data_IF_764982652727
#
_entry.id   IF_764982652727
#
_cell.length_a   1.000
_cell.length_b   1.000
_cell.length_c   1.000
_cell.angle_alpha   90.00
_cell.angle_beta   90.00
_cell.angle_gamma   90.00
#
_symmetry.space_group_name_H-M   'P 1'
#
loop_
_entity.id
_entity.type
_entity.pdbx_description
1 polymer ?
#
# COMPACT_ATOMS: atom_id res chain seq x y z
N UNK A 1 -13.65 7.53 -2.82
CA UNK A 1 -13.18 6.15 -2.66
C UNK A 1 -14.17 5.16 -2.98
N UNK A 2 -15.41 5.49 -2.13
CA UNK A 2 -16.55 4.48 -2.86
C UNK A 2 -16.33 4.28 -4.59
N UNK A 3 -16.63 5.37 -5.06
CA UNK A 3 -17.25 5.41 -6.36
C UNK A 3 -16.11 4.49 -7.42
N UNK A 4 -14.50 4.71 -7.04
CA UNK A 4 -13.64 3.55 -7.72
C UNK A 4 -13.66 2.37 -7.23
N UNK A 5 -13.72 1.98 -5.83
CA UNK A 5 -13.98 0.29 -5.67
C UNK A 5 -15.06 0.09 -6.21
N UNK A 6 -16.42 0.91 -6.17
CA UNK A 6 -17.79 0.39 -6.71
C UNK A 6 -17.17 -0.14 -8.08
N UNK A 7 -16.84 1.23 -8.77
CA UNK A 7 -16.47 0.91 -10.38
C UNK A 7 -15.51 -0.32 -10.94
N UNK A 8 -14.59 -0.70 -9.88
CA UNK A 8 -13.64 -1.84 -9.82
C UNK A 8 -14.65 -3.26 -10.04
N UNK A 9 -15.18 -3.15 -8.48
CA UNK A 9 -15.85 -4.58 -8.34
C UNK A 9 -17.10 -4.63 -9.06
N UNK A 10 -17.81 -3.74 -9.58
CA UNK A 10 -18.56 -3.85 -10.45
C UNK A 10 -18.11 -4.23 -12.22
N UNK A 11 -16.76 -4.38 -12.22
CA UNK A 11 -16.71 -4.29 -13.72
C UNK A 11 -15.78 -5.89 -13.61
N UNK A 12 -15.06 -6.07 -12.89
CA UNK A 12 -14.43 -7.50 -11.89
C UNK A 12 -15.56 -8.73 -12.15
N UNK A 13 -16.82 -8.16 -11.39
CA UNK A 13 -17.90 -8.98 -10.95
C UNK A 13 -18.40 -9.50 -12.88
N UNK A 14 -18.94 -8.38 -13.63
CA UNK A 14 -18.98 -8.45 -14.64
C UNK A 14 -18.28 -9.55 -15.71
N UNK A 15 -17.29 -9.12 -15.18
CA UNK A 15 -16.23 -9.74 -16.13
C UNK A 15 -16.53 -11.42 -15.92
N UNK A 16 -16.58 -11.96 -14.30
CA UNK A 16 -16.57 -13.00 -14.05
C UNK A 16 -17.89 -13.52 -14.62
N UNK A 17 -19.11 -12.79 -14.60
CA UNK A 17 -20.42 -13.47 -14.90
C UNK A 17 -20.31 -13.53 -16.48
N UNK A 18 -19.39 -12.81 -17.08
CA UNK A 18 -19.14 -13.32 -18.55
C UNK A 18 -18.64 -14.76 -19.01
N UNK A 19 -17.58 -14.45 -18.20
CA UNK A 19 -16.89 -16.15 -18.22
C UNK A 19 -17.42 -16.84 -18.22
N UNK A 20 -18.85 -16.97 -16.94
CA UNK A 20 -19.18 -18.08 -16.79
C UNK A 20 -20.57 -18.41 -18.02
N UNK A 21 -20.96 -17.20 -18.43
CA UNK A 21 -21.75 -17.26 -19.42
C UNK A 21 -21.20 -17.55 -20.81
N UNK A 22 -20.14 -17.39 -21.31
CA UNK A 22 -19.32 -17.80 -22.58
C UNK A 22 -19.60 -18.94 -23.08
N UNK A 23 -19.54 -20.20 -22.23
CA UNK A 23 -19.67 -21.78 -22.78
C UNK A 23 -21.20 -21.76 -23.50
N UNK A 24 -22.11 -20.78 -22.78
CA UNK A 24 -23.45 -20.84 -22.70
C UNK A 24 -23.66 -20.17 -24.36
N UNK A 25 -23.41 -18.68 -24.05
CA UNK A 25 -22.66 -18.11 -25.48
C UNK A 25 -22.72 -18.46 -26.54
N UNK A 26 -21.51 -19.01 -26.98
CA UNK A 26 -21.10 -20.02 -27.84
C UNK A 26 -21.71 -21.38 -28.79
N UNK A 27 -22.81 -21.80 -27.47
CA UNK A 27 -23.78 -22.57 -28.30
C UNK A 27 -24.76 -22.42 -28.56
N UNK A 28 -25.12 -20.61 -28.87
CA UNK A 28 -26.77 -20.39 -29.41
C UNK A 28 -25.76 -18.99 -29.83
N UNK A 29 -25.19 -18.88 -30.03
CA UNK A 29 -24.59 -17.75 -30.97
C UNK A 29 -23.97 -18.23 -32.49
N UNK A 30 -24.30 -17.47 -33.72
CA UNK A 30 -23.82 -17.82 -34.88
C UNK A 30 -22.56 -18.17 -35.06
N UNK A 31 -21.80 -19.28 -35.58
CA UNK A 31 -20.68 -19.58 -35.86
C UNK A 31 -19.60 -18.34 -36.24
N UNK A 32 -20.38 -17.30 -37.27
CA UNK A 32 -19.57 -16.58 -37.80
C UNK A 32 -19.27 -14.97 -36.48
N UNK A 33 -20.11 -15.25 -35.38
CA UNK A 33 -19.66 -14.77 -34.02
C UNK A 33 -19.31 -15.08 -33.21
N UNK A 34 -18.69 -16.55 -33.21
CA UNK A 34 -18.19 -16.87 -31.74
C UNK A 34 -16.60 -16.12 -31.69
N UNK A 35 -16.32 -15.55 -32.57
CA UNK A 35 -14.48 -15.19 -33.01
C UNK A 35 -14.95 -13.68 -31.95
N UNK A 36 -15.96 -13.37 -32.00
CA UNK A 36 -16.57 -12.14 -30.81
C UNK A 36 -16.41 -12.32 -29.63
N UNK A 37 -16.87 -13.35 -29.26
CA UNK A 37 -16.87 -14.27 -28.20
C UNK A 37 -15.39 -14.03 -27.27
N UNK A 38 -14.97 -15.34 -28.03
CA UNK A 38 -13.47 -15.34 -27.57
C UNK A 38 -12.89 -13.94 -27.44
N UNK A 39 -12.78 -13.09 -28.34
CA UNK A 39 -12.06 -11.68 -28.27
C UNK A 39 -12.44 -10.94 -27.41
N UNK A 40 -13.36 -11.26 -26.88
CA UNK A 40 -13.92 -10.48 -25.26
C UNK A 40 -13.66 -11.32 -24.34
N UNK A 41 -13.70 -12.64 -24.37
CA UNK A 41 -12.99 -13.43 -23.17
C UNK A 41 -11.63 -12.93 -23.11
N UNK A 42 -10.77 -12.96 -23.94
CA UNK A 42 -9.60 -12.57 -23.75
C UNK A 42 -9.26 -10.71 -23.32
N UNK A 43 -10.55 -10.03 -24.01
CA UNK A 43 -10.69 -8.34 -22.82
C UNK A 43 -10.77 -8.45 -21.31
N UNK A 44 -11.68 -9.55 -21.42
CA UNK A 44 -12.15 -9.39 -20.19
C UNK A 44 -10.83 -10.26 -18.92
N UNK A 45 -10.34 -11.21 -19.66
CA UNK A 45 -9.06 -11.82 -18.69
C UNK A 45 -8.41 -11.10 -18.19
N UNK A 46 -7.95 -9.87 -19.04
CA UNK A 46 -7.09 -8.81 -18.63
C UNK A 46 -7.48 -7.85 -17.30
N UNK A 47 -8.66 -7.72 -17.60
CA UNK A 47 -10.05 -6.93 -16.60
C UNK A 47 -9.28 -6.94 -15.50
N UNK A 48 -8.98 -8.39 -14.97
CA UNK A 48 -8.38 -8.89 -13.73
C UNK A 48 -6.99 -8.38 -13.16
N UNK A 49 -6.09 -7.75 -14.01
CA UNK A 49 -4.97 -7.30 -14.13
C UNK A 49 -5.14 -5.58 -13.56
N UNK A 50 -6.30 -4.87 -14.03
CA UNK A 50 -6.69 -3.64 -13.42
C UNK A 50 -6.54 -3.44 -12.01
N UNK A 51 -6.97 -4.23 -11.56
CA UNK A 51 -7.66 -4.51 -9.60
C UNK A 51 -6.32 -3.53 -8.87
N UNK A 52 -4.90 -4.03 -9.00
CA UNK A 52 -4.02 -3.84 -8.39
C UNK A 52 -3.86 -2.42 -8.82
N UNK A 53 -3.28 -1.93 -9.72
CA UNK A 53 -2.73 -0.24 -10.15
C UNK A 53 -4.47 0.32 -9.98
N UNK A 54 -5.47 -0.29 -10.00
CA UNK A 54 -7.01 0.84 -9.43
C UNK A 54 -6.83 1.01 -7.86
N UNK A 55 -6.18 -0.37 -7.04
CA UNK A 55 -6.59 -0.17 -5.33
C UNK A 55 -5.67 0.26 -5.24
N UNK A 56 -4.12 0.27 -5.81
CA UNK A 56 -2.75 1.26 -5.54
C UNK A 56 -3.31 2.98 -5.71
N UNK A 57 -3.68 3.27 -6.69
CA UNK A 57 -4.38 4.07 -6.98
C UNK A 57 -5.41 5.15 -5.96
N UNK A 58 -6.39 3.90 -5.30
CA UNK A 58 -7.33 4.16 -4.14
C UNK A 58 -6.47 4.41 -2.94
N UNK A 59 -5.52 3.81 -2.40
CA UNK A 59 -4.84 3.97 -0.95
C UNK A 59 -3.91 4.86 -1.66
N UNK A 60 -3.16 5.46 -2.50
CA UNK A 60 -2.56 6.31 -2.50
C UNK A 60 -3.34 7.59 -2.36
N UNK A 61 -4.17 7.98 -2.60
CA UNK A 61 -5.28 9.06 -2.46
C UNK A 61 -5.88 8.99 -1.08
N UNK A 62 -5.49 8.13 -0.26
CA UNK A 62 -6.35 7.88 1.13
C UNK A 62 -5.40 7.75 1.99
N UNK A 63 -4.11 7.82 1.75
CA UNK A 63 -2.77 8.22 2.54
C UNK A 63 -1.95 9.75 2.21
N UNK A 64 -2.36 10.90 2.67
CA UNK A 64 -1.69 12.13 3.00
C UNK A 64 -0.18 11.57 2.57
N UNK A 65 0.48 11.46 1.23
CA UNK A 65 1.66 11.20 1.01
C UNK A 65 2.49 12.15 1.30
N UNK A 66 2.35 13.69 0.01
CA UNK A 66 3.00 14.73 0.44
C UNK A 66 2.76 15.71 1.90
N UNK A 67 2.09 15.36 2.37
CA UNK A 67 1.81 16.07 3.96
C UNK A 67 2.90 15.61 5.06
N UNK A 68 2.84 13.84 5.32
CA UNK A 68 3.67 13.24 5.74
C UNK A 68 5.05 13.60 5.24
N UNK A 69 5.65 13.36 4.13
CA UNK A 69 6.83 13.65 3.90
C UNK A 69 7.40 15.31 4.00
N UNK A 70 6.05 16.55 4.37
CA UNK A 70 6.56 18.39 4.64
C UNK A 70 6.48 17.92 5.73
N UNK A 71 6.21 17.20 6.62
CA UNK A 71 6.34 16.77 8.08
C UNK A 71 7.75 16.34 8.36
N UNK A 72 8.24 15.34 7.75
CA UNK A 72 9.45 14.14 7.68
C UNK A 72 9.98 15.68 7.45
N UNK A 73 10.40 16.37 6.05
CA UNK A 73 11.13 17.59 5.99
C UNK A 73 11.44 18.34 7.40
N UNK A 74 10.89 18.86 7.63
CA UNK A 74 11.00 19.12 8.90
C UNK A 74 11.33 18.66 10.28
N UNK A 75 11.47 17.58 10.24
CA UNK A 75 11.96 16.58 11.38
C UNK A 75 13.74 17.14 11.47
N UNK A 76 14.24 17.52 12.55
CA UNK A 76 15.28 17.26 12.40
C UNK A 76 16.22 15.95 12.60
N UNK A 77 17.08 15.57 12.17
CA UNK A 77 17.74 14.15 11.93
C UNK A 77 19.55 14.52 12.77
N UNK A 78 19.48 15.58 13.46
CA UNK A 78 21.16 16.06 13.28
C UNK A 78 20.67 16.45 15.27
N UNK A 79 20.51 14.95 15.72
CA UNK A 79 20.50 15.11 16.83
C UNK A 79 21.31 15.20 18.15
N UNK A 80 21.40 15.53 19.31
CA UNK A 80 22.31 15.03 20.36
C UNK A 80 22.32 13.99 21.13
N UNK A 81 20.72 14.14 21.72
CA UNK A 81 20.23 13.00 22.37
C UNK A 81 18.93 12.30 21.83
N UNK A 82 18.36 11.26 22.28
CA UNK A 82 17.49 10.18 21.67
C UNK A 82 16.00 11.14 22.58
N UNK A 83 14.97 11.49 21.82
CA UNK A 83 14.14 11.80 22.28
C UNK A 83 13.12 11.08 22.63
N UNK A 84 12.23 10.66 23.63
CA UNK A 84 11.53 10.19 24.46
C UNK A 84 10.63 9.53 23.80
N UNK A 85 9.94 10.11 22.88
CA UNK A 85 8.72 10.32 22.11
C UNK A 85 9.02 10.05 20.68
N UNK A 86 7.69 9.28 19.85
CA UNK A 86 8.00 9.61 18.31
C UNK A 86 7.68 10.77 18.21
N UNK A 87 8.12 11.16 16.66
CA UNK A 87 7.86 12.29 15.70
C UNK A 87 6.17 12.65 15.58
N UNK A 88 5.85 13.64 15.16
CA UNK A 88 4.58 14.10 15.44
C UNK A 88 3.87 13.32 13.84
N UNK A 89 4.37 13.20 12.99
CA UNK A 89 4.04 12.40 11.21
C UNK A 89 3.58 11.65 11.90
N UNK A 90 4.09 10.55 12.69
CA UNK A 90 3.72 9.01 12.74
C UNK A 90 2.40 9.12 13.08
N UNK A 91 1.95 9.84 14.42
CA UNK A 91 0.29 9.92 14.66
C UNK A 91 -0.51 10.30 13.07
N UNK A 92 0.21 11.25 12.31
CA UNK A 92 -0.65 11.62 11.37
C UNK A 92 -0.99 10.36 10.73
N UNK A 93 0.65 9.47 9.98
CA UNK A 93 0.42 8.37 9.10
C UNK A 93 -0.43 7.55 9.40
N UNK A 94 -0.55 7.68 11.26
CA UNK A 94 -1.13 6.36 11.72
C UNK A 94 -2.78 7.19 11.34
N UNK A 95 -2.98 7.99 11.55
CA UNK A 95 -4.62 8.79 11.91
C UNK A 95 -5.12 8.80 10.03
N UNK A 96 -4.16 8.86 9.00
CA UNK A 96 -4.60 8.35 7.81
C UNK A 96 -5.12 6.83 7.38
N UNK A 97 -4.23 6.21 8.18
CA UNK A 97 -4.85 4.48 8.12
C UNK A 97 -6.20 4.20 8.65
N UNK A 98 -6.44 4.87 10.09
CA UNK A 98 -7.72 4.92 10.69
C UNK A 98 -8.23 5.66 9.64
N UNK A 99 -8.25 6.46 9.15
CA UNK A 99 -9.77 7.01 8.11
C UNK A 99 -9.67 6.38 7.06
N UNK A 100 -8.74 5.81 6.34
CA UNK A 100 -8.84 4.89 5.79
C UNK A 100 -9.87 3.72 5.88
N UNK A 101 -9.46 3.10 6.78
CA UNK A 101 -10.33 1.60 7.10
C UNK A 101 -11.89 2.45 7.63
N UNK A 102 -12.33 3.44 8.25
CA UNK A 102 -13.45 4.04 8.16
C UNK A 102 -14.16 3.96 7.10
N UNK A 103 -13.33 4.67 5.77
CA UNK A 103 -13.50 5.10 4.68
C UNK A 103 -13.96 4.00 4.02
N UNK A 104 -13.22 2.82 4.25
CA UNK A 104 -13.41 1.30 3.84
C UNK A 104 -14.62 0.09 4.46
N UNK A 105 -15.08 0.32 5.61
CA UNK A 105 -16.10 0.11 5.75
C UNK A 105 -17.53 0.99 5.76
N UNK A 106 -17.25 2.47 5.42
CA UNK A 106 -18.35 3.14 4.57
C UNK A 106 -18.76 2.30 3.38
N UNK A 107 -17.78 1.64 2.71
CA UNK A 107 -18.66 1.21 1.39
C UNK A 107 -18.70 -0.47 1.54
N UNK A 108 -18.23 -0.74 2.45
CA UNK A 108 -18.79 -2.27 2.71
C UNK A 108 -20.47 -2.01 3.10
N UNK A 109 -20.59 -1.06 4.01
CA UNK A 109 -21.77 -0.78 3.93
C UNK A 109 -23.16 -0.88 2.78
N UNK A 110 -22.52 -0.74 1.77
CA UNK A 110 -23.30 0.22 0.28
C UNK A 110 -23.46 -1.00 -0.63
N UNK A 111 -21.91 -2.11 -0.15
CA UNK A 111 -21.80 -2.71 -1.53
C UNK A 111 -20.97 -3.97 -0.61
N UNK A 112 -21.36 -4.99 -0.78
CA UNK A 112 -21.15 -6.41 -0.14
C UNK A 112 -18.89 -6.24 -0.75
N UNK A 113 -18.17 -6.41 0.40
CA UNK A 113 -16.91 -6.05 -0.48
C UNK A 113 -16.16 -7.81 0.52
N UNK A 114 -15.91 -8.56 -0.92
CA UNK A 114 -14.96 -9.75 -0.47
C UNK A 114 -14.02 -9.36 0.67
N UNK A 115 -13.40 -10.47 1.48
CA UNK A 115 -12.31 -9.84 2.41
C UNK A 115 -10.64 -9.87 1.62
N UNK A 116 -10.68 -10.55 0.59
CA UNK A 116 -9.34 -10.67 -0.39
C UNK A 116 -9.41 -9.02 -0.86
N UNK A 117 -10.64 -8.33 -1.17
CA UNK A 117 -10.44 -7.19 -1.30
C UNK A 117 -10.02 -5.91 -0.53
N UNK A 118 -10.42 -6.09 0.47
CA UNK A 118 -10.31 -5.27 1.55
C UNK A 118 -9.11 -5.46 2.59
N UNK A 119 -8.16 -7.06 1.98
CA UNK A 119 -6.80 -7.01 2.53
C UNK A 119 -6.07 -6.35 1.36
N UNK A 120 -6.23 -6.75 0.56
CA UNK A 120 -5.32 -6.11 -0.51
C UNK A 120 -5.25 -4.41 -0.84
N UNK A 121 -6.43 -3.97 -0.55
CA UNK A 121 -6.29 -2.02 -0.30
C UNK A 121 -5.36 -2.08 0.89
N UNK A 122 -6.12 -2.51 2.08
CA UNK A 122 -5.56 -2.70 3.05
C UNK A 122 -3.50 -2.80 3.06
N UNK A 123 -2.83 -3.80 2.37
CA UNK A 123 -1.66 -4.28 1.85
C UNK A 123 -0.98 -3.00 1.52
N UNK A 124 -1.83 -2.07 0.28
CA UNK A 124 -1.51 -1.00 -0.43
C UNK A 124 -1.24 0.18 0.13
N UNK A 125 -2.05 0.48 1.23
CA UNK A 125 -2.26 1.62 2.05
C UNK A 125 -0.93 1.66 2.75
N UNK A 126 -0.53 0.35 3.79
CA UNK A 126 0.43 0.42 4.12
C UNK A 126 1.71 0.11 3.68
N UNK A 127 2.08 -0.50 2.45
CA UNK A 127 3.15 -0.66 1.34
C UNK A 127 3.32 1.28 1.27
N UNK A 128 2.61 1.67 1.10
CA UNK A 128 2.24 3.45 0.63
C UNK A 128 3.00 4.10 1.90
N UNK A 129 2.25 3.72 3.56
CA UNK A 129 2.91 4.67 4.13
C UNK A 129 4.45 4.16 4.91
N UNK A 130 5.18 2.59 4.64
CA UNK A 130 6.17 2.29 4.13
C UNK A 130 7.36 3.47 3.26
N UNK A 131 6.69 3.16 1.90
CA UNK A 131 7.55 3.87 1.25
C UNK A 131 7.46 5.57 1.49
N UNK A 132 6.57 5.78 2.36
CA UNK A 132 6.92 7.63 2.77
C UNK A 132 7.71 7.40 3.68
N UNK A 133 8.25 6.38 4.51
CA UNK A 133 9.47 6.64 5.49
C UNK A 133 10.34 6.43 4.72
N UNK A 134 10.89 5.55 3.76
CA UNK A 134 11.71 5.12 3.23
C UNK A 134 12.12 6.55 2.79
N UNK A 135 11.38 7.36 1.92
CA UNK A 135 11.75 8.74 1.08
C UNK A 135 12.02 9.72 1.89
N UNK A 136 10.78 10.04 2.89
CA UNK A 136 11.68 11.24 4.13
C UNK A 136 12.33 11.27 4.72
N UNK A 137 12.83 9.58 5.56
CA UNK A 137 14.42 9.36 5.69
C UNK A 137 15.44 10.10 4.64
N UNK A 138 15.50 9.25 3.19
CA UNK A 138 16.24 9.62 2.92
C UNK A 138 16.60 11.21 2.40
N UNK A 139 15.34 12.27 3.00
CA UNK A 139 15.73 13.96 2.77
C UNK A 139 16.18 14.36 3.68
N UNK A 140 16.95 13.37 4.31
CA UNK A 140 17.69 13.61 5.77
C UNK A 140 19.00 14.03 5.26
N UNK A 141 19.60 15.63 4.79
CA UNK A 141 20.57 16.06 4.79
C UNK A 141 21.85 15.73 5.80
N UNK A 142 21.49 15.33 7.14
CA UNK A 142 22.38 15.06 8.07
C UNK A 142 21.47 14.14 9.03
N UNK A 143 22.17 12.99 9.32
CA UNK A 143 21.62 12.47 10.34
C UNK A 143 22.73 11.64 11.42
N UNK A 144 22.54 12.49 12.67
CA UNK A 144 23.34 11.85 13.33
C UNK A 144 23.05 9.89 14.42
N UNK A 145 23.78 9.18 15.11
CA UNK A 145 23.53 7.73 15.31
C UNK A 145 22.56 8.46 16.55
N UNK A 146 21.97 9.30 17.00
CA UNK A 146 20.69 9.81 18.05
C UNK A 146 19.59 9.77 16.97
N UNK A 147 19.90 10.58 15.54
CA UNK A 147 19.02 10.93 14.57
C UNK A 147 18.51 9.42 13.98
N UNK A 148 18.79 8.40 13.76
CA UNK A 148 19.05 7.03 13.29
C UNK A 148 18.13 6.43 14.35
N UNK A 149 18.51 6.54 15.79
CA UNK A 149 17.81 5.87 16.70
C UNK A 149 16.22 6.41 16.28
N UNK A 150 16.44 8.04 16.93
CA UNK A 150 14.86 8.78 16.49
C UNK A 150 13.82 7.79 15.14
N UNK A 151 14.42 7.71 14.13
CA UNK A 151 13.55 7.21 12.94
C UNK A 151 13.69 5.84 12.77
N UNK A 152 14.33 4.84 13.59
CA UNK A 152 13.92 3.94 14.24
C UNK A 152 12.82 3.32 15.26
N UNK A 153 12.23 4.43 16.34
CA UNK A 153 11.64 4.43 17.18
C UNK A 153 10.52 4.94 16.59
N UNK A 154 10.47 6.37 15.63
CA UNK A 154 9.31 6.54 14.60
C UNK A 154 8.79 5.61 14.09
N UNK A 155 9.42 4.47 13.20
CA UNK A 155 8.69 3.39 13.03
C UNK A 155 8.62 1.91 13.38
N UNK A 156 8.78 1.89 14.58
CA UNK A 156 8.38 0.89 15.39
C UNK A 156 7.27 1.42 16.42
N UNK A 157 7.21 2.70 16.73
CA UNK A 157 6.13 3.44 17.51
C UNK A 157 4.93 3.15 15.73
N UNK A 158 5.09 3.68 14.66
CA UNK A 158 4.17 3.17 13.35
C UNK A 158 3.67 2.12 13.63
N UNK A 159 4.70 0.86 13.69
CA UNK A 159 3.90 -0.50 13.55
C UNK A 159 3.41 -1.32 14.35
N UNK A 160 3.66 -0.89 15.58
CA UNK A 160 3.12 -1.32 16.95
C UNK A 160 1.58 -0.57 17.04
N UNK A 161 1.33 0.91 16.41
CA UNK A 161 0.31 1.43 16.48
C UNK A 161 -0.78 0.62 15.41
N UNK A 162 0.08 0.49 14.25
CA UNK A 162 -0.89 -0.26 12.93
C UNK A 162 -1.20 -1.55 13.16
N UNK A 163 -0.29 -2.06 13.96
CA UNK A 163 -0.42 -3.54 14.33
C UNK A 163 -2.10 -3.84 14.88
N UNK A 164 -1.89 -2.68 16.15
CA UNK A 164 -3.22 -2.62 16.51
C UNK A 164 -4.87 -2.15 16.07
N UNK A 165 -4.10 -1.41 14.68
CA UNK A 165 -5.81 -0.96 13.83
C UNK A 165 -6.36 -2.60 13.47
N UNK A 166 -5.72 -3.64 13.33
CA UNK A 166 -6.29 -5.08 12.49
C UNK A 166 -7.17 -5.90 14.24
N UNK A 167 -7.87 -6.36 13.66
CA UNK A 167 -8.30 -7.78 14.85
C UNK A 167 -7.30 -9.08 14.53
N UNK A 168 -7.00 -8.78 13.14
CA UNK A 168 -6.38 -10.06 12.95
C UNK A 168 -4.37 -9.68 12.58
N UNK A 169 -3.77 -10.30 13.68
CA UNK A 169 -2.31 -9.58 13.79
C UNK A 169 -1.92 -10.27 12.60
N UNK A 170 -1.40 -9.51 11.30
CA UNK A 170 -0.94 -9.54 10.66
C UNK A 170 0.51 -9.02 10.42
N UNK A 171 1.74 -10.11 10.17
CA UNK A 171 2.97 -9.05 9.59
C UNK A 171 2.69 -7.73 8.77
N UNK A 172 2.93 -6.70 9.01
CA UNK A 172 2.75 -5.45 7.77
C UNK A 172 3.77 -5.74 6.87
N UNK A 173 3.43 -5.55 5.22
CA UNK A 173 4.26 -5.92 4.19
C UNK A 173 4.95 -4.27 4.41
N UNK A 174 6.70 -5.22 3.53
CA UNK A 174 7.41 -3.97 3.35
C UNK A 174 7.91 -3.69 4.67
N UNK A 175 7.98 -3.77 5.91
CA UNK A 175 8.14 -3.29 7.40
C UNK A 175 9.59 -3.19 6.90
N UNK A 176 10.16 -4.60 6.41
CA UNK A 176 12.06 -4.95 6.45
C UNK A 176 12.62 -4.10 5.57
N UNK A 177 11.71 -3.69 4.52
CA UNK A 177 12.75 -2.02 3.62
C UNK A 177 12.94 -0.99 4.78
N UNK A 178 12.22 -0.68 5.65
CA UNK A 178 12.33 0.39 5.86
C UNK A 178 13.59 0.09 7.53
N UNK A 179 13.51 -0.93 7.90
CA UNK A 179 14.81 -1.32 9.16
C UNK A 179 15.40 -1.76 8.23
N UNK A 180 15.88 -2.45 7.27
CA UNK A 180 17.37 -2.31 5.92
C UNK A 180 17.80 -1.26 5.94
N UNK A 181 16.67 0.21 5.53
CA UNK A 181 17.35 1.23 5.13
C UNK A 181 18.05 1.96 6.20
N UNK A 182 17.38 2.05 7.20
CA UNK A 182 17.60 2.77 8.49
C UNK A 182 18.97 1.45 8.74
N UNK A 183 19.15 0.60 9.05
CA UNK A 183 20.07 -0.33 8.95
C UNK A 183 21.68 -0.16 8.09
N UNK A 184 21.52 0.37 7.10
CA UNK A 184 22.05 0.62 5.86
C UNK A 184 23.16 1.94 6.12
N UNK A 185 22.63 2.29 7.28
CA UNK A 185 23.74 4.10 8.09
C UNK A 185 24.63 3.73 8.22
N UNK A 186 24.67 2.08 9.04
CA UNK A 186 25.90 1.52 9.95
C UNK A 186 26.34 0.56 9.21
N UNK A 187 26.53 0.80 8.19
CA UNK A 187 27.38 0.05 7.31
C UNK A 187 28.37 0.68 6.75
N UNK A 188 29.37 -0.06 6.45
CA UNK A 188 31.06 0.46 6.05
C UNK A 188 30.83 0.67 4.68
N UNK A 189 31.43 1.63 3.54
CA UNK A 189 31.76 1.84 2.47
C UNK A 189 31.80 -0.16 1.69
N UNK A 190 32.79 -0.71 2.34
CA UNK A 190 33.06 -2.18 1.96
C UNK A 190 31.61 -3.37 2.22
N UNK A 191 31.04 -2.53 3.38
CA UNK A 191 29.65 -3.80 3.29
C UNK A 191 28.64 -3.35 2.30
N UNK A 192 28.28 -1.79 2.06
CA UNK A 192 27.57 -1.31 1.06
C UNK A 192 27.37 -1.83 -0.07
N UNK A 193 28.54 -2.37 -0.54
CA UNK A 193 29.05 -2.78 -2.08
C UNK A 193 28.62 -4.32 -1.87
N UNK A 194 28.94 -5.03 -1.02
CA UNK A 194 28.23 -6.43 -0.90
C UNK A 194 26.70 -6.87 -0.91
N UNK A 195 25.74 -5.86 -0.20
CA UNK A 195 24.62 -5.49 -0.39
C UNK A 195 23.88 -4.90 -1.49
N UNK A 196 24.68 -4.11 -2.68
CA UNK A 196 23.92 -4.19 -3.49
C UNK A 196 23.72 -5.49 -4.23
N UNK A 197 22.21 -5.98 -5.24
CA UNK A 197 21.96 -7.50 -5.58
C UNK A 197 22.90 -7.06 -7.51
N UNK A 198 23.91 -8.21 -7.28
CA UNK A 198 25.06 -8.38 -8.68
C UNK A 198 24.27 -8.41 -9.25
N UNK A 199 23.57 -7.80 -10.35
CA UNK A 199 23.50 -7.19 -11.64
C UNK A 199 23.44 -8.64 -12.73
#
# INVERSE_FOLDING_TARGET
LSSRVVAAESLLFLAEQFVFLAPHLEALVPSGKRACVQAHLQTVSLSAELRQPTYMTVAARAIGYDQVLSLMERARWDLHEIMSQHSYYVDVLVRELQLFLMRLSEVAKQIPLPLAVTEILWEHAVRIAHRTFIEGFSQAKRCTPEGRAQMQLDHQQFVSKVEKLRAQRQTLPDRELVDAYVKAYYLTERQLRDWSPRS
#
